data_IF_190366931285
#
_entry.id   IF_190366931285
#
_cell.length_a   1.000
_cell.length_b   1.000
_cell.length_c   1.000
_cell.angle_alpha   90.00
_cell.angle_beta   90.00
_cell.angle_gamma   90.00
#
_symmetry.space_group_name_H-M   'P 1'
#
loop_
_entity.id
_entity.type
_entity.pdbx_description
1 polymer ?
#
# COMPACT_ATOMS: atom_id res chain seq x y z
N UNK A 1 -4.25 17.92 -17.25
CA UNK A 1 -5.48 17.57 -16.09
C UNK A 1 -4.11 16.59 -15.24
N UNK A 2 -3.64 17.10 -14.82
CA UNK A 2 -1.96 16.29 -14.71
C UNK A 2 -1.41 16.53 -13.46
N UNK A 3 -1.06 17.75 -12.98
CA UNK A 3 -0.37 18.18 -11.70
C UNK A 3 -1.34 17.93 -10.22
N UNK A 4 -2.77 18.17 -10.52
CA UNK A 4 -3.49 17.87 -8.99
C UNK A 4 -3.78 16.80 -8.80
N UNK A 5 -3.78 15.38 -9.95
CA UNK A 5 -3.74 14.32 -9.36
C UNK A 5 -2.32 13.37 -9.24
N UNK A 6 -1.34 14.01 -9.87
CA UNK A 6 -0.17 13.93 -9.26
C UNK A 6 0.17 14.20 -7.60
N UNK A 7 0.08 15.35 -7.71
CA UNK A 7 0.05 15.26 -5.70
C UNK A 7 -0.76 14.96 -4.98
N UNK A 8 -2.18 14.78 -5.40
CA UNK A 8 -2.70 13.63 -4.87
C UNK A 8 -2.66 12.75 -4.92
N UNK A 9 -1.28 11.98 -5.54
CA UNK A 9 -0.99 10.55 -5.50
C UNK A 9 -0.15 10.42 -4.34
N UNK A 10 0.81 11.65 -4.71
CA UNK A 10 2.06 11.59 -3.85
C UNK A 10 1.62 11.92 -2.12
N UNK A 11 0.66 12.47 -2.15
CA UNK A 11 -0.07 13.08 -0.43
C UNK A 11 -0.35 11.60 -0.01
N UNK A 12 -1.41 11.48 -1.04
CA UNK A 12 -1.97 9.71 -0.31
C UNK A 12 -0.70 8.67 0.00
N UNK A 13 0.13 8.45 -1.12
CA UNK A 13 1.56 7.53 -1.00
C UNK A 13 2.35 7.96 0.65
N UNK A 14 2.14 8.92 0.66
CA UNK A 14 3.14 9.30 1.94
C UNK A 14 2.51 9.57 3.35
N UNK A 15 1.00 9.55 3.20
CA UNK A 15 0.12 9.44 4.26
C UNK A 15 0.36 7.44 4.32
N UNK A 16 -0.10 6.99 3.40
CA UNK A 16 0.27 5.37 3.55
C UNK A 16 1.43 5.18 3.87
N UNK A 17 2.56 5.31 3.49
CA UNK A 17 4.03 5.43 4.17
C UNK A 17 4.16 5.11 5.65
N UNK A 18 4.00 6.68 6.26
CA UNK A 18 3.78 6.95 7.94
C UNK A 18 2.89 6.00 8.50
N UNK A 19 1.51 5.44 7.70
CA UNK A 19 0.67 4.54 8.39
C UNK A 19 1.75 3.27 8.24
N UNK A 20 2.05 2.71 7.78
CA UNK A 20 2.55 1.83 7.05
C UNK A 20 3.69 0.74 8.10
N UNK A 21 4.80 2.18 8.06
CA UNK A 21 5.39 2.01 9.33
C UNK A 21 5.05 1.57 10.91
N UNK A 22 3.99 2.30 11.38
CA UNK A 22 3.18 1.91 12.64
C UNK A 22 2.17 0.62 12.41
N UNK A 23 1.68 0.38 11.46
CA UNK A 23 0.96 -0.50 11.53
C UNK A 23 1.99 -2.27 11.53
N UNK A 24 3.27 -1.76 10.87
CA UNK A 24 4.22 -3.01 10.78
C UNK A 24 4.69 -3.11 12.09
N UNK A 25 4.88 -1.98 13.16
CA UNK A 25 5.62 -1.86 14.13
C UNK A 25 4.31 -3.22 15.15
N UNK A 26 2.97 -2.82 14.97
CA UNK A 26 2.05 -3.53 15.24
C UNK A 26 1.89 -4.83 15.11
N UNK A 27 2.51 -5.14 13.61
CA UNK A 27 2.17 -6.29 12.65
C UNK A 27 3.66 -7.32 13.58
N UNK A 28 4.47 -6.81 13.83
CA UNK A 28 5.58 -7.27 14.64
C UNK A 28 5.40 -7.82 16.10
N UNK A 29 4.31 -7.08 17.09
CA UNK A 29 4.16 -7.10 18.16
C UNK A 29 2.82 -8.46 18.03
N UNK A 30 2.36 -8.21 17.19
CA UNK A 30 1.31 -9.39 17.35
C UNK A 30 1.73 -11.17 16.83
N UNK A 31 2.75 -11.01 16.25
CA UNK A 31 3.22 -11.81 15.59
C UNK A 31 4.36 -12.44 16.64
N UNK A 32 5.20 -11.70 17.62
CA UNK A 32 5.69 -11.86 18.80
C UNK A 32 4.83 -12.60 20.53
N UNK A 33 3.52 -11.81 19.68
CA UNK A 33 2.51 -12.44 20.87
C UNK A 33 2.13 -14.05 20.20
N UNK A 34 2.33 -14.55 19.54
CA UNK A 34 1.97 -15.74 18.66
C UNK A 34 0.67 -16.05 18.02
N UNK A 35 0.10 -14.58 17.81
CA UNK A 35 -1.28 -14.84 17.78
C UNK A 35 -1.67 -14.64 15.86
N UNK A 36 -0.50 -14.76 15.27
CA UNK A 36 -0.81 -13.93 13.61
C UNK A 36 0.75 -14.44 12.77
N UNK A 37 -0.14 -15.79 12.47
CA UNK A 37 0.40 -16.50 11.12
C UNK A 37 0.29 -16.56 10.16
N UNK A 38 0.36 -14.85 9.62
CA UNK A 38 -0.20 -14.48 8.35
C UNK A 38 1.12 -14.18 7.30
N UNK A 39 0.69 -15.20 6.89
CA UNK A 39 2.18 -15.14 5.37
C UNK A 39 2.36 -14.23 4.39
N UNK A 40 1.47 -13.08 4.29
CA UNK A 40 0.82 -12.01 3.35
C UNK A 40 -0.29 -11.19 3.96
N UNK A 41 -0.08 -9.76 3.80
CA UNK A 41 -1.27 -8.70 4.31
C UNK A 41 -2.15 -8.73 2.91
N UNK A 42 -1.72 -9.06 1.66
CA UNK A 42 -3.03 -9.00 1.05
C UNK A 42 -2.82 -10.45 0.01
N UNK A 43 -3.82 -10.89 0.08
CA UNK A 43 -4.45 -11.79 -1.50
C UNK A 43 -3.64 -11.80 -2.62
N UNK A 44 -3.59 -12.69 -3.45
CA UNK A 44 -2.79 -12.18 -4.79
C UNK A 44 -3.97 -12.00 -5.82
N UNK A 45 -5.21 -11.64 -5.43
CA UNK A 45 -5.63 -11.11 -6.17
C UNK A 45 -6.26 -9.67 -6.07
N UNK A 46 -5.36 -9.38 -5.02
CA UNK A 46 -5.16 -7.58 -4.64
C UNK A 46 -4.54 -6.80 -5.74
N UNK A 47 -4.41 -7.33 -6.88
CA UNK A 47 -3.77 -6.73 -7.31
C UNK A 47 -1.97 -6.28 -7.20
N UNK A 48 -1.36 -6.66 -6.13
CA UNK A 48 -0.16 -6.65 -5.63
C UNK A 48 0.55 -7.55 -6.77
N UNK A 49 1.83 -7.47 -7.07
CA UNK A 49 2.67 -8.29 -7.43
C UNK A 49 3.79 -8.64 -6.50
N UNK A 50 4.14 -7.97 -5.59
CA UNK A 50 4.53 -8.42 -4.08
C UNK A 50 3.68 -9.47 -3.45
N UNK A 51 4.03 -10.38 -2.60
CA UNK A 51 3.68 -10.93 -1.62
C UNK A 51 4.59 -10.68 -0.46
N UNK A 52 4.05 -10.07 0.72
CA UNK A 52 5.05 -9.79 2.05
C UNK A 52 3.80 -9.67 3.34
N UNK A 53 4.43 -10.30 4.46
CA UNK A 53 3.68 -9.90 5.73
C UNK A 53 4.08 -8.85 6.41
N UNK A 54 4.61 -7.68 5.51
CA UNK A 54 4.60 -6.33 6.08
C UNK A 54 4.22 -5.42 5.10
N UNK A 55 3.47 -4.42 5.39
CA UNK A 55 3.42 -3.56 4.49
C UNK A 55 4.05 -2.64 3.93
N UNK A 56 5.29 -2.32 4.02
CA UNK A 56 6.80 -1.77 2.95
C UNK A 56 6.51 -2.01 1.50
N UNK A 57 6.63 -3.86 1.53
CA UNK A 57 7.05 -3.93 0.32
C UNK A 57 5.73 -3.85 -1.06
N UNK A 58 4.60 -3.56 -0.39
CA UNK A 58 3.17 -3.07 -0.65
C UNK A 58 3.74 -1.28 -1.45
N UNK A 59 3.91 -0.55 -0.28
CA UNK A 59 3.88 0.42 -0.35
C UNK A 59 4.65 1.25 -1.10
N UNK A 60 5.87 0.27 -1.76
CA UNK A 60 7.47 0.17 -2.70
C UNK A 60 6.63 -0.09 -3.98
N UNK A 61 6.08 -1.02 -3.57
CA UNK A 61 5.82 -1.20 -5.21
C UNK A 61 3.94 -0.18 -6.00
N UNK A 62 3.91 0.64 -5.10
CA UNK A 62 2.64 1.48 -5.40
C UNK A 62 3.73 3.15 -5.81
N UNK A 63 4.77 3.32 -4.83
CA UNK A 63 5.42 4.33 -5.17
C UNK A 63 6.44 4.01 -6.53
N UNK A 64 6.80 3.06 -7.11
CA UNK A 64 7.04 2.93 -8.79
C UNK A 64 6.43 2.69 -9.57
N UNK A 65 4.62 2.19 -9.13
CA UNK A 65 4.09 2.04 -10.11
C UNK A 65 3.43 3.64 -10.42
N UNK A 66 3.59 4.90 -9.14
CA UNK A 66 3.95 5.88 -9.40
C UNK A 66 5.02 6.91 -10.60
N UNK A 67 6.29 6.14 -10.27
CA UNK A 67 6.82 6.44 -11.17
C UNK A 67 7.46 6.38 -12.75
N UNK A 68 6.52 5.05 -13.12
CA UNK A 68 6.39 4.72 -14.03
C UNK A 68 5.06 5.24 -14.80
N UNK A 69 3.71 5.47 -14.35
CA UNK A 69 3.14 6.31 -14.14
C UNK A 69 3.11 8.00 -14.73
N UNK A 70 3.92 8.42 -14.33
CA UNK A 70 4.52 9.70 -14.22
C UNK A 70 5.55 9.69 -15.56
N UNK A 71 5.97 8.78 -16.07
CA UNK A 71 7.01 8.59 -17.30
C UNK A 71 5.64 8.29 -18.55
N UNK A 72 5.16 7.19 -18.46
CA UNK A 72 4.56 7.08 -19.69
C UNK A 72 3.02 7.44 -19.51
N UNK A 73 2.36 8.20 -18.88
CA UNK A 73 1.35 8.76 -18.47
C UNK A 73 0.12 7.71 -19.04
N UNK A 74 0.33 6.43 -19.14
CA UNK A 74 -0.41 5.52 -19.25
C UNK A 74 -1.57 5.07 -17.93
N UNK A 75 -3.34 5.06 -18.79
CA UNK A 75 -4.20 5.22 -18.01
C UNK A 75 -4.42 3.76 -17.13
N UNK A 76 -3.76 2.64 -17.37
CA UNK A 76 -4.29 1.38 -16.78
C UNK A 76 -3.20 1.36 -15.68
N UNK A 77 -1.93 1.88 -15.53
CA UNK A 77 -1.12 2.02 -14.25
C UNK A 77 -2.06 3.07 -13.47
N UNK A 78 -2.29 4.18 -13.63
CA UNK A 78 -3.76 5.18 -13.02
C UNK A 78 -4.63 4.13 -12.69
N UNK A 79 -5.01 3.58 -13.08
CA UNK A 79 -6.32 2.93 -12.60
C UNK A 79 -5.90 1.73 -11.22
N UNK A 80 -4.85 1.25 -11.73
CA UNK A 80 -4.04 0.11 -10.76
C UNK A 80 -3.49 1.14 -9.20
N UNK A 81 -3.10 1.92 -9.67
CA UNK A 81 -2.00 3.14 -8.48
C UNK A 81 -3.47 3.59 -7.42
N UNK A 82 -4.27 3.28 -8.19
CA UNK A 82 -5.90 4.00 -7.44
C UNK A 82 -6.20 2.74 -6.53
N UNK A 83 -6.16 2.05 -6.68
CA UNK A 83 -6.83 0.53 -6.55
C UNK A 83 -5.99 0.31 -5.28
N UNK A 84 -4.35 0.42 -5.86
CA UNK A 84 -3.66 -0.07 -4.76
C UNK A 84 -3.70 0.93 -3.12
N UNK A 85 -3.78 1.88 -3.85
CA UNK A 85 -3.82 3.15 -2.72
C UNK A 85 -5.17 2.43 -1.50
N UNK A 86 -6.53 2.75 -2.53
CA UNK A 86 -8.10 2.09 -1.31
C UNK A 86 -7.50 0.94 -0.78
N UNK A 87 -6.62 -0.22 -1.52
CA UNK A 87 -6.83 -1.20 -0.87
C UNK A 87 -5.70 -1.09 0.69
N UNK A 88 -4.63 -0.50 0.53
CA UNK A 88 -3.99 -0.38 1.39
C UNK A 88 -4.63 1.05 2.68
N UNK A 89 -4.87 1.71 2.58
CA UNK A 89 -5.97 2.50 3.01
C UNK A 89 -6.96 1.80 4.00
N UNK A 90 -8.15 0.96 3.56
CA UNK A 90 -8.56 -0.25 3.91
C UNK A 90 -8.30 -1.07 4.87
N UNK A 91 -7.19 -1.86 4.54
CA UNK A 91 -6.53 -2.86 5.57
C UNK A 91 -5.82 -1.70 6.45
N UNK A 92 -5.04 -0.71 6.30
CA UNK A 92 -4.46 0.11 7.45
C UNK A 92 -5.79 0.44 8.54
N UNK A 93 -6.93 0.87 7.63
CA UNK A 93 -7.75 1.31 8.89
C UNK A 93 -8.39 0.16 9.70
N UNK A 94 -8.36 -0.52 8.67
CA UNK A 94 -9.18 -2.31 9.52
C UNK A 94 -7.80 -2.53 10.81
N UNK A 95 -6.86 -2.78 10.69
CA UNK A 95 -5.33 -2.66 11.82
C UNK A 95 -5.67 -1.53 12.81
N UNK A 96 -6.01 -0.53 12.59
CA UNK A 96 -5.96 0.77 13.38
C UNK A 96 -7.28 0.80 14.73
N UNK A 97 -8.29 0.06 13.99
CA UNK A 97 -9.22 -0.49 14.73
C UNK A 97 -9.12 -1.65 15.93
N UNK A 98 -8.71 -2.52 15.34
CA UNK A 98 -8.49 -3.68 16.13
C UNK A 98 -7.56 -3.86 17.32
#
# INVERSE_FOLDING_TARGET
MSEAVHKQLIDNISIILKKSLAADATLTTLREAKQAGFAAIFTPDAGFKCSANTFQPYVEEVANDLVFWQKTSDQQALIDIVKKIEQLFTVLAKLEQS
#
